data_IF_033813917730
#
_entry.id   IF_033813917730
#
_cell.length_a   1.000
_cell.length_b   1.000
_cell.length_c   1.000
_cell.angle_alpha   90.00
_cell.angle_beta   90.00
_cell.angle_gamma   90.00
#
_symmetry.space_group_name_H-M   'P 1'
#
loop_
_entity.id
_entity.type
_entity.pdbx_description
1 polymer ?
#
# COMPACT_ATOMS: atom_id res chain seq x y z
N UNK A 1 22.61 7.03 -15.01
CA UNK A 1 22.28 5.94 -14.62
C UNK A 1 21.04 5.50 -14.69
N UNK A 2 20.11 5.32 -15.35
CA UNK A 2 18.20 4.11 -15.54
C UNK A 2 18.61 3.05 -17.01
N UNK A 3 18.70 1.90 -16.78
CA UNK A 3 17.84 0.73 -17.58
C UNK A 3 17.84 -0.22 -17.23
N UNK A 4 17.35 -0.49 -15.48
CA UNK A 4 16.66 -1.63 -15.24
C UNK A 4 15.24 -1.92 -15.44
N UNK A 5 14.74 -0.93 -15.34
CA UNK A 5 12.85 -0.78 -15.32
C UNK A 5 12.45 -0.96 -16.45
N UNK A 6 12.91 -1.11 -17.68
CA UNK A 6 12.17 -1.60 -19.31
C UNK A 6 12.33 -3.13 -18.76
N UNK A 7 12.99 -3.93 -18.78
CA UNK A 7 13.73 -5.42 -18.77
C UNK A 7 12.48 -6.21 -17.86
N UNK A 8 11.88 -5.69 -16.84
CA UNK A 8 10.82 -6.32 -16.02
C UNK A 8 8.74 -6.10 -16.65
N UNK A 9 8.83 -5.33 -17.37
CA UNK A 9 7.88 -4.76 -18.01
C UNK A 9 7.79 -5.93 -19.55
N UNK A 10 8.52 -6.90 -20.04
CA UNK A 10 8.74 -7.62 -20.69
C UNK A 10 8.42 -9.16 -20.51
N UNK A 11 8.83 -9.35 -19.25
CA UNK A 11 8.75 -11.06 -18.81
C UNK A 11 7.14 -11.01 -18.32
N UNK A 12 6.35 -9.56 -17.89
CA UNK A 12 5.10 -9.75 -17.45
C UNK A 12 3.97 -10.18 -18.52
N UNK A 13 4.59 -10.36 -19.42
CA UNK A 13 3.26 -10.80 -20.82
C UNK A 13 3.39 -12.48 -21.21
N UNK A 14 4.46 -12.91 -21.06
CA UNK A 14 4.01 -14.39 -21.07
C UNK A 14 3.36 -15.62 -20.06
N UNK A 15 2.57 -15.03 -18.90
CA UNK A 15 2.62 -15.64 -18.28
C UNK A 15 0.93 -16.03 -18.20
N UNK A 16 0.27 -15.08 -19.40
CA UNK A 16 -1.65 -15.20 -19.02
C UNK A 16 -1.95 -16.18 -20.07
N UNK A 17 -2.09 -16.79 -20.27
CA UNK A 17 -2.70 -18.09 -21.36
C UNK A 17 -3.48 -18.82 -19.84
N UNK A 18 -5.23 -18.52 -20.44
CA UNK A 18 -6.11 -19.24 -20.77
C UNK A 18 -6.83 -19.18 -18.99
N UNK A 19 -7.78 -18.96 -18.35
CA UNK A 19 -9.06 -19.36 -18.34
C UNK A 19 -10.15 -18.37 -18.99
N UNK A 20 -10.81 -18.57 -19.49
CA UNK A 20 -11.86 -18.29 -20.42
C UNK A 20 -13.25 -18.36 -19.53
N UNK A 21 -13.57 -16.99 -19.31
CA UNK A 21 -15.35 -16.48 -19.18
C UNK A 21 -16.13 -16.32 -20.43
N UNK A 22 -17.17 -16.84 -20.05
CA UNK A 22 -18.15 -16.09 -21.42
C UNK A 22 -18.88 -14.53 -21.13
N UNK A 23 -18.96 -13.97 -22.51
CA UNK A 23 -19.44 -12.63 -22.40
C UNK A 23 -20.86 -12.46 -22.24
N UNK A 24 -21.44 -11.43 -22.06
CA UNK A 24 -22.56 -10.62 -21.51
C UNK A 24 -22.71 -9.44 -21.41
N UNK A 25 -23.12 -8.96 -22.38
CA UNK A 25 -24.02 -7.98 -22.51
C UNK A 25 -23.56 -6.80 -22.56
N UNK A 26 -23.68 -5.79 -23.51
CA UNK A 26 -24.28 -4.34 -23.75
C UNK A 26 -25.12 -3.51 -23.05
N UNK A 27 -24.82 -2.79 -22.86
CA UNK A 27 -25.63 -1.64 -22.12
C UNK A 27 -24.95 -0.05 -22.87
N UNK A 28 -25.50 0.68 -23.78
CA UNK A 28 -25.12 1.77 -24.13
C UNK A 28 -25.79 2.74 -23.27
N UNK A 29 -26.08 3.61 -22.69
CA UNK A 29 -26.57 5.22 -22.71
C UNK A 29 -25.87 6.27 -22.49
N UNK A 30 -25.99 6.46 -23.41
CA UNK A 30 -25.52 8.33 -23.65
C UNK A 30 -26.47 9.10 -22.91
N UNK A 31 -26.37 9.84 -22.49
CA UNK A 31 -27.06 11.30 -22.17
C UNK A 31 -26.69 12.30 -22.09
N UNK A 32 -26.96 12.64 -23.13
CA UNK A 32 -26.53 14.47 -23.93
C UNK A 32 -27.81 15.16 -23.01
N UNK A 33 -27.72 15.94 -22.69
CA UNK A 33 -28.68 17.41 -22.21
C UNK A 33 -28.34 18.36 -23.33
N UNK A 34 -29.12 18.46 -24.26
CA UNK A 34 -28.68 19.67 -25.01
C UNK A 34 -30.33 19.83 -26.04
N UNK A 35 -30.78 21.11 -25.59
CA UNK A 35 -31.89 21.72 -26.42
C UNK A 35 -32.97 22.16 -25.62
N UNK A 36 -33.15 23.73 -25.84
CA UNK A 36 -33.42 24.50 -27.19
C UNK A 36 -33.72 25.63 -26.80
N UNK A 37 -34.16 26.79 -27.04
CA UNK A 37 -34.40 28.10 -27.17
C UNK A 37 -35.88 27.93 -27.54
N UNK A 38 -36.79 29.04 -27.01
CA UNK A 38 -37.95 29.52 -27.53
C UNK A 38 -38.71 30.69 -26.55
N UNK A 39 -38.46 31.68 -26.78
CA UNK A 39 -39.16 33.72 -26.55
C UNK A 39 -40.21 33.13 -25.46
N UNK A 40 -39.78 34.39 -25.03
CA UNK A 40 -41.03 34.77 -24.09
C UNK A 40 -41.07 36.81 -24.54
N UNK A 41 -41.19 37.11 -25.55
CA UNK A 41 -41.48 38.68 -25.86
C UNK A 41 -42.72 39.20 -25.01
N UNK A 42 -42.04 40.33 -24.14
CA UNK A 42 -43.33 41.15 -23.22
C UNK A 42 -42.61 42.34 -23.22
N UNK A 43 -42.49 43.17 -24.16
CA UNK A 43 -43.01 44.64 -23.64
C UNK A 43 -43.82 44.95 -22.69
N UNK A 44 -43.70 46.16 -21.61
CA UNK A 44 -44.99 47.13 -21.23
C UNK A 44 -43.81 48.04 -20.59
N UNK A 45 -44.24 49.01 -20.13
CA UNK A 45 -44.00 50.54 -20.36
C UNK A 45 -44.22 50.23 -18.34
N UNK A 46 -44.04 51.93 -17.99
CA UNK A 46 -44.27 52.58 -17.06
C UNK A 46 -43.10 52.24 -16.11
N UNK A 47 -42.95 53.14 -14.63
CA UNK A 47 -42.76 54.39 -14.87
C UNK A 47 -42.25 55.76 -14.09
N UNK A 48 -41.49 56.42 -14.81
CA UNK A 48 -40.75 57.35 -13.75
C UNK A 48 -41.70 57.80 -12.61
N UNK A 49 -41.31 56.92 -11.75
CA UNK A 49 -42.27 56.88 -10.34
C UNK A 49 -41.23 57.04 -8.65
N UNK A 50 -41.15 58.39 -8.37
CA UNK A 50 -40.52 58.58 -7.00
C UNK A 50 -39.98 57.97 -6.66
N UNK A 51 -38.35 58.59 -6.12
CA UNK A 51 -37.61 57.48 -4.95
C UNK A 51 -38.34 57.52 -3.61
N UNK A 52 -39.11 56.49 -3.25
CA UNK A 52 -39.14 56.33 -1.70
C UNK A 52 -37.49 55.94 -1.71
N UNK A 53 -37.06 55.81 -0.46
CA UNK A 53 -35.87 55.71 0.21
C UNK A 53 -35.60 53.73 0.33
N UNK A 54 -35.55 53.47 -0.79
CA UNK A 54 -34.96 51.42 -0.89
C UNK A 54 -33.98 51.39 0.16
N UNK A 55 -33.84 51.02 1.26
CA UNK A 55 -32.88 50.61 2.00
C UNK A 55 -32.00 49.76 0.88
N UNK A 56 -31.23 49.86 0.14
CA UNK A 56 -29.99 49.12 -0.54
C UNK A 56 -29.85 47.74 0.34
N UNK A 57 -30.18 47.03 0.55
CA UNK A 57 -28.89 45.66 1.83
C UNK A 57 -27.71 45.92 1.02
N UNK A 58 -27.21 45.95 1.80
CA UNK A 58 -25.20 45.76 2.12
C UNK A 58 -25.55 44.46 1.18
N UNK A 59 -24.07 44.63 -0.21
CA UNK A 59 -23.95 43.62 -0.72
C UNK A 59 -23.49 42.44 -0.73
N UNK A 60 -23.90 41.29 -0.47
CA UNK A 60 -22.74 40.02 -0.42
C UNK A 60 -21.44 40.02 0.12
N UNK A 61 -20.92 40.77 -0.87
CA UNK A 61 -19.48 40.79 -0.41
C UNK A 61 -19.15 41.64 1.10
N UNK A 62 -19.96 42.90 1.16
CA UNK A 62 -19.48 43.34 2.57
C UNK A 62 -19.76 42.41 3.75
N UNK A 63 -20.88 41.49 3.90
CA UNK A 63 -20.82 40.25 4.81
C UNK A 63 -19.42 39.63 4.69
N UNK A 64 -19.22 39.36 3.92
CA UNK A 64 -17.79 38.19 3.26
C UNK A 64 -16.73 39.12 3.66
N UNK A 65 -16.41 39.89 3.50
CA UNK A 65 -15.18 40.86 4.58
C UNK A 65 -15.55 41.01 5.60
N UNK A 66 -17.07 41.25 6.40
CA UNK A 66 -16.75 41.23 8.17
C UNK A 66 -16.89 40.09 8.70
N UNK A 67 -17.18 38.41 7.97
CA UNK A 67 -16.68 37.61 8.66
C UNK A 67 -15.35 37.28 8.42
N UNK A 68 -14.76 37.73 7.07
CA UNK A 68 -13.44 37.16 6.77
C UNK A 68 -12.28 38.07 7.56
N UNK A 69 -12.28 39.10 8.13
CA UNK A 69 -11.84 38.98 9.86
C UNK A 69 -11.86 38.92 10.84
N UNK A 70 -12.78 37.94 11.49
CA UNK A 70 -12.52 37.18 12.68
C UNK A 70 -12.16 35.58 12.14
N UNK A 71 -12.61 35.34 11.27
CA UNK A 71 -12.14 33.70 10.72
C UNK A 71 -10.73 34.19 10.19
N UNK A 72 -9.95 34.76 9.82
CA UNK A 72 -8.34 35.41 9.85
C UNK A 72 -7.92 35.55 10.87
N UNK A 73 -8.44 36.02 11.56
CA UNK A 73 -7.82 35.98 13.26
C UNK A 73 -8.03 34.64 13.76
N UNK A 74 -9.12 34.10 14.02
CA UNK A 74 -9.18 32.71 14.50
C UNK A 74 -8.62 31.83 13.87
N UNK A 75 -7.88 31.55 12.90
CA UNK A 75 -7.21 30.50 11.58
C UNK A 75 -5.70 30.99 12.51
N UNK A 76 -5.16 32.24 12.34
CA UNK A 76 -3.85 32.73 13.23
C UNK A 76 -3.90 32.51 14.50
N UNK A 77 -4.83 32.71 15.38
CA UNK A 77 -4.28 31.76 16.81
C UNK A 77 -4.58 30.64 16.91
N UNK A 78 -5.11 29.47 15.65
CA UNK A 78 -4.51 28.05 16.01
C UNK A 78 -3.87 28.01 15.46
N UNK A 79 -2.88 28.71 14.34
CA UNK A 79 -2.05 28.46 13.71
C UNK A 79 -0.30 28.64 14.67
N UNK A 80 -0.83 29.21 14.92
CA UNK A 80 0.36 29.98 16.47
C UNK A 80 1.18 28.49 17.28
N UNK A 81 2.15 28.23 16.88
CA UNK A 81 2.97 27.00 18.04
C UNK A 81 2.82 27.32 19.62
N UNK A 82 2.96 26.68 20.34
CA UNK A 82 2.60 26.88 21.72
C UNK A 82 4.13 27.61 22.18
N UNK A 83 4.37 28.00 23.42
CA UNK A 83 5.49 28.70 24.03
C UNK A 83 6.53 27.75 23.64
N UNK A 84 6.51 26.86 23.79
CA UNK A 84 7.95 25.42 24.32
C UNK A 84 7.90 24.88 22.66
N UNK A 85 7.52 25.41 21.70
CA UNK A 85 7.70 24.81 20.40
C UNK A 85 6.73 23.38 20.39
N UNK A 86 5.56 23.39 21.11
CA UNK A 86 4.33 22.47 20.88
C UNK A 86 3.40 22.61 19.34
N UNK A 87 3.68 21.59 18.87
CA UNK A 87 2.38 21.09 17.60
C UNK A 87 0.96 21.87 17.65
N UNK A 88 0.70 22.88 16.51
CA UNK A 88 -0.52 23.32 16.59
C UNK A 88 -2.08 22.53 16.82
N UNK A 89 -2.63 22.86 17.38
CA UNK A 89 -3.51 22.57 17.60
C UNK A 89 -4.22 21.36 15.68
N UNK A 90 -3.88 22.66 14.58
CA UNK A 90 -4.58 22.12 13.45
C UNK A 90 -3.45 20.71 13.40
N UNK A 91 -2.10 20.65 13.56
CA UNK A 91 -1.25 19.76 13.29
C UNK A 91 -1.70 18.86 13.70
N UNK A 92 -2.01 18.84 15.68
CA UNK A 92 -2.67 17.64 16.58
C UNK A 92 -3.47 16.70 15.49
N UNK A 93 -4.56 17.64 15.11
CA UNK A 93 -5.77 17.16 14.12
C UNK A 93 -5.32 16.37 13.22
N UNK A 94 -4.35 17.03 12.49
CA UNK A 94 -3.83 16.21 11.14
C UNK A 94 -3.55 14.89 11.39
N UNK A 95 -2.35 15.47 12.17
CA UNK A 95 -1.65 13.73 12.86
C UNK A 95 -2.44 12.73 13.48
N UNK A 96 -3.28 12.93 13.61
CA UNK A 96 -4.82 12.20 14.53
C UNK A 96 -5.29 11.36 13.02
N UNK A 97 -5.28 12.28 12.00
CA UNK A 97 -5.92 11.37 10.58
C UNK A 97 -4.93 11.04 10.04
N UNK A 98 -3.81 11.25 10.08
CA UNK A 98 -2.31 10.60 9.11
C UNK A 98 -2.24 9.23 10.32
N UNK A 99 -2.42 8.86 11.26
CA UNK A 99 -2.66 7.48 11.83
C UNK A 99 -2.93 6.31 10.74
N UNK A 100 -3.99 6.61 10.67
CA UNK A 100 -4.48 4.83 9.82
C UNK A 100 -3.51 5.34 8.56
N UNK A 101 -3.27 6.23 7.79
CA UNK A 101 -2.40 6.12 6.54
C UNK A 101 -0.81 5.59 6.83
N UNK A 102 -0.23 6.19 7.96
CA UNK A 102 1.33 5.72 8.69
C UNK A 102 1.37 3.84 8.39
N UNK A 103 0.10 3.74 9.38
CA UNK A 103 -0.02 2.46 9.37
C UNK A 103 -0.05 1.10 8.75
N UNK A 104 -1.74 2.06 7.68
CA UNK A 104 -1.44 1.14 6.23
C UNK A 104 -0.11 0.85 5.60
N UNK A 105 0.74 2.42 5.42
CA UNK A 105 2.10 2.10 5.10
C UNK A 105 3.14 0.95 5.24
N UNK A 106 2.84 0.71 6.66
CA UNK A 106 4.40 -0.18 7.45
C UNK A 106 3.32 -1.35 7.31
N UNK A 107 2.31 -1.48 7.28
CA UNK A 107 1.72 -2.72 6.77
C UNK A 107 2.37 -3.23 5.37
N UNK A 108 1.81 -2.27 4.27
CA UNK A 108 1.70 -2.92 2.97
C UNK A 108 3.60 -2.86 2.45
N UNK A 109 4.49 -1.80 3.49
CA UNK A 109 6.31 -2.02 3.65
C UNK A 109 6.48 -3.70 3.99
N UNK A 110 5.92 -4.16 5.17
CA UNK A 110 6.36 -5.35 5.66
C UNK A 110 5.74 -6.48 5.08
N UNK A 111 4.06 -6.27 4.18
CA UNK A 111 3.96 -7.38 3.64
C UNK A 111 4.76 -7.50 2.43
N UNK A 112 5.16 -6.00 1.49
CA UNK A 112 5.73 -6.49 0.64
C UNK A 112 7.43 -6.70 0.65
N UNK A 113 8.01 -6.84 2.11
CA UNK A 113 9.48 -7.42 1.90
C UNK A 113 8.98 -8.75 2.33
N UNK A 114 8.00 -9.03 2.85
CA UNK A 114 7.66 -10.79 3.19
C UNK A 114 7.65 -11.53 1.70
N UNK A 115 6.69 -10.49 1.09
CA UNK A 115 6.49 -11.61 -0.40
C UNK A 115 8.03 -11.39 -1.50
N UNK A 116 8.72 -10.17 -0.97
CA UNK A 116 9.79 -10.72 -1.36
C UNK A 116 10.99 -11.07 -1.36
N UNK A 117 10.96 -11.79 0.32
CA UNK A 117 11.60 -12.39 1.04
C UNK A 117 10.76 -14.34 0.32
N UNK A 118 9.71 -14.30 0.31
CA UNK A 118 8.62 -15.51 0.06
C UNK A 118 9.44 -15.94 -1.55
N UNK A 119 9.57 -14.75 -2.56
CA UNK A 119 9.92 -14.93 -4.04
C UNK A 119 11.47 -15.42 -4.05
N UNK A 120 12.47 -14.85 -3.21
CA UNK A 120 14.02 -15.54 -2.80
C UNK A 120 13.98 -16.66 -2.97
N UNK A 121 13.65 -16.86 -1.96
CA UNK A 121 13.36 -18.22 -1.05
C UNK A 121 12.92 -19.26 -2.30
N UNK A 122 11.42 -19.10 -2.67
CA UNK A 122 11.11 -19.92 -3.94
C UNK A 122 11.97 -20.07 -5.44
N UNK A 123 12.71 -19.13 -5.41
CA UNK A 123 13.43 -19.08 -6.65
C UNK A 123 15.02 -19.98 -6.27
N UNK A 124 15.43 -20.00 -5.39
CA UNK A 124 16.35 -20.72 -4.36
C UNK A 124 15.74 -22.14 -4.68
N UNK A 125 14.51 -22.32 -3.89
CA UNK A 125 14.44 -23.53 -3.97
C UNK A 125 13.44 -24.62 -5.61
N UNK A 126 13.46 -23.51 -6.24
CA UNK A 126 13.14 -24.02 -7.64
C UNK A 126 14.40 -24.54 -8.62
N UNK A 127 15.47 -23.27 -8.66
CA UNK A 127 16.67 -23.52 -9.18
C UNK A 127 17.36 -24.19 -8.75
N UNK A 128 17.88 -24.18 -7.84
CA UNK A 128 19.19 -25.03 -7.31
C UNK A 128 18.54 -27.06 -7.25
N UNK A 129 20.02 -26.91 -7.47
CA UNK A 129 19.71 -28.68 -7.74
C UNK A 129 19.77 -29.30 -6.10
N UNK A 130 18.45 -30.06 -6.05
CA UNK A 130 17.94 -30.56 -4.66
C UNK A 130 19.45 -31.67 -4.57
N UNK A 131 19.74 -31.69 -2.88
CA UNK A 131 20.32 -32.73 -2.71
C UNK A 131 20.08 -33.87 -2.91
N UNK A 132 19.94 -35.43 -3.62
CA UNK A 132 19.57 -36.38 -3.97
C UNK A 132 20.20 -37.44 -2.89
N UNK A 133 20.97 -37.11 -2.30
CA UNK A 133 21.33 -38.05 -1.01
C UNK A 133 21.52 -37.25 0.19
N UNK A 134 20.87 -37.73 1.20
CA UNK A 134 20.78 -37.82 2.35
C UNK A 134 21.44 -38.72 3.48
N UNK A 135 21.84 -37.96 4.42
CA UNK A 135 22.87 -38.69 5.04
C UNK A 135 22.67 -39.72 6.05
N UNK A 136 21.29 -40.01 6.07
CA UNK A 136 20.55 -40.88 6.65
C UNK A 136 19.76 -42.27 6.31
N UNK A 137 19.87 -43.23 6.80
CA UNK A 137 19.58 -44.39 6.05
C UNK A 137 17.90 -44.42 5.93
N UNK A 138 17.14 -43.87 6.58
CA UNK A 138 15.76 -43.67 6.19
C UNK A 138 15.11 -42.16 6.60
N UNK A 139 15.12 -41.25 5.62
CA UNK A 139 14.53 -40.08 5.86
C UNK A 139 13.15 -40.16 6.37
N UNK A 140 12.59 -40.83 5.59
CA UNK A 140 11.12 -41.05 6.12
C UNK A 140 10.31 -41.24 7.59
N UNK A 141 11.24 -41.58 8.17
CA UNK A 141 10.75 -41.89 9.91
C UNK A 141 10.13 -40.78 10.75
N UNK A 142 10.98 -39.92 9.82
CA UNK A 142 10.48 -38.36 10.99
C UNK A 142 9.40 -37.96 10.31
N UNK A 143 8.82 -38.56 9.37
CA UNK A 143 7.17 -38.23 8.66
C UNK A 143 6.02 -39.09 9.03
N UNK A 144 6.76 -40.30 9.24
CA UNK A 144 6.34 -41.72 9.53
C UNK A 144 5.29 -41.63 11.44
N UNK A 145 4.18 -41.47 11.17
CA UNK A 145 3.73 -41.73 12.88
C UNK A 145 2.16 -40.95 12.70
N UNK A 146 1.43 -41.73 13.88
CA UNK A 146 0.16 -41.30 14.35
C UNK A 146 0.22 -40.02 14.92
N UNK A 147 -0.26 -38.75 15.06
CA UNK A 147 -0.42 -37.70 15.79
C UNK A 147 -1.15 -38.29 17.04
N UNK A 148 -1.62 -39.21 17.23
CA UNK A 148 -2.83 -39.55 17.97
C UNK A 148 -2.37 -41.02 19.23
N UNK A 149 -1.88 -41.04 20.21
CA UNK A 149 -1.47 -41.77 21.04
C UNK A 149 -0.43 -42.99 20.79
N UNK A 150 0.63 -41.68 20.61
CA UNK A 150 1.96 -41.50 21.23
C UNK A 150 2.51 -41.90 22.25
N UNK A 151 3.06 -43.26 23.03
CA UNK A 151 3.67 -43.18 24.25
C UNK A 151 4.73 -42.14 24.40
N UNK A 152 4.92 -41.52 25.80
CA UNK A 152 5.72 -40.68 26.15
C UNK A 152 7.19 -41.40 25.72
N UNK A 153 8.28 -40.67 25.39
CA UNK A 153 9.84 -41.51 24.79
C UNK A 153 9.38 -42.20 23.44
N UNK A 154 8.44 -41.84 22.92
CA UNK A 154 8.83 -42.45 21.56
C UNK A 154 9.26 -41.64 20.33
N UNK A 155 9.25 -40.65 20.03
CA UNK A 155 10.55 -39.27 19.99
C UNK A 155 11.72 -39.24 20.82
N UNK A 156 12.31 -39.46 19.95
CA UNK A 156 14.38 -39.76 20.66
C UNK A 156 14.48 -37.62 20.12
N UNK A 157 14.89 -37.29 21.25
CA UNK A 157 15.62 -35.77 21.11
C UNK A 157 16.54 -36.06 19.69
N UNK A 158 16.19 -34.61 19.17
CA UNK A 158 16.75 -34.85 18.02
C UNK A 158 18.12 -33.49 18.48
N UNK A 159 18.05 -33.06 18.98
CA UNK A 159 18.97 -32.29 19.56
C UNK A 159 20.50 -31.95 19.21
N UNK A 160 20.66 -32.96 19.25
CA UNK A 160 22.37 -33.28 18.98
C UNK A 160 22.41 -33.35 17.62
N UNK A 161 21.37 -34.16 16.79
CA UNK A 161 22.08 -34.26 15.36
C UNK A 161 21.55 -32.98 14.41
N UNK A 162 20.28 -32.08 15.06
CA UNK A 162 20.24 -30.86 14.33
C UNK A 162 21.86 -30.02 14.88
N UNK A 163 22.30 -30.26 16.03
CA UNK A 163 23.41 -29.39 15.94
C UNK A 163 24.99 -29.74 15.48
N UNK A 164 24.92 -31.04 15.07
CA UNK A 164 25.98 -31.51 14.18
C UNK A 164 25.77 -31.44 12.69
N UNK A 165 24.62 -31.54 12.19
CA UNK A 165 24.14 -30.68 10.96
C UNK A 165 24.49 -29.16 10.77
N UNK A 166 23.96 -28.10 11.82
CA UNK A 166 24.28 -26.80 12.14
C UNK A 166 25.59 -27.11 12.08
N UNK A 167 26.68 -27.23 12.59
CA UNK A 167 28.21 -27.14 12.85
C UNK A 167 29.07 -27.27 11.37
N UNK A 168 28.33 -28.79 10.70
CA UNK A 168 28.66 -29.00 9.39
C UNK A 168 28.37 -28.10 8.14
N UNK A 169 27.15 -27.67 8.20
CA UNK A 169 26.94 -26.32 7.58
C UNK A 169 27.76 -25.03 7.40
N UNK A 170 27.80 -24.69 8.69
CA UNK A 170 28.40 -23.60 9.32
C UNK A 170 30.53 -24.00 8.43
N UNK A 171 30.63 -25.01 8.52
CA UNK A 171 32.06 -25.41 7.93
C UNK A 171 31.92 -25.82 6.91
N UNK A 172 31.04 -25.67 6.03
CA UNK A 172 31.04 -25.85 4.40
C UNK A 172 30.73 -24.30 4.26
N UNK A 173 29.68 -23.31 4.66
CA UNK A 173 30.24 -22.00 3.94
C UNK A 173 30.93 -21.30 4.29
N UNK A 174 31.98 -21.60 5.63
CA UNK A 174 33.13 -20.55 5.59
C UNK A 174 34.33 -21.23 4.78
N UNK A 175 34.41 -22.20 4.09
CA UNK A 175 34.22 -22.88 3.26
C UNK A 175 34.96 -22.43 1.61
N UNK A 176 33.30 -22.56 1.58
CA UNK A 176 32.72 -21.67 0.10
C UNK A 176 33.00 -20.46 0.41
N UNK A 177 33.13 -19.69 1.40
CA UNK A 177 33.54 -17.87 1.46
C UNK A 177 34.92 -17.82 1.46
N UNK A 178 35.60 -18.90 1.41
CA UNK A 178 36.96 -18.98 1.18
C UNK A 178 37.51 -19.27 0.29
N UNK A 179 36.78 -20.12 -0.89
CA UNK A 179 37.43 -20.63 -2.09
C UNK A 179 36.38 -19.53 -3.11
N UNK A 180 35.64 -18.26 -2.70
CA UNK A 180 35.02 -17.27 -3.01
C UNK A 180 35.59 -16.08 -3.36
N UNK A 181 36.72 -16.03 -2.28
CA UNK A 181 37.69 -14.68 -1.44
C UNK A 181 38.93 -15.01 -2.61
N UNK A 182 39.35 -16.20 -2.93
CA UNK A 182 40.25 -16.30 -3.64
C UNK A 182 40.09 -16.94 -4.71
N UNK A 183 38.79 -16.65 -5.63
CA UNK A 183 38.48 -16.84 -6.74
C UNK A 183 38.21 -15.29 -7.15
N UNK A 184 38.26 -14.30 -6.22
CA UNK A 184 38.14 -12.57 -6.62
C UNK A 184 39.66 -12.17 -6.47
N UNK A 185 40.25 -12.71 -6.17
CA UNK A 185 41.95 -12.21 -6.45
C UNK A 185 42.35 -12.50 -7.98
#
# INVERSE_FOLDING_TARGET
MMPIRQRAAFAARQARVAIARPAAIKSTSAVRFGSTESHGDHHDHHDHGHAAPVDEPMGTAFFVFLGAIPFTYALYSLSRPGKDGEPTVIETYINKLSYPTTLWETRNSLHTAAIDQATQDKNLFYNVPRNTHVELRNPEVFMSGSPYNVPAGHNINLDKVVEHYRQEHLKEVARQASAAAKAKE
#
